data_IF_263367427827
#
_entry.id   IF_263367427827
#
_cell.length_a   1.000
_cell.length_b   1.000
_cell.length_c   1.000
_cell.angle_alpha   90.00
_cell.angle_beta   90.00
_cell.angle_gamma   90.00
#
_symmetry.space_group_name_H-M   'P 1'
#
loop_
_entity.id
_entity.type
_entity.pdbx_description
1 polymer ?
#
# COMPACT_ATOMS: atom_id res chain seq x y z
N UNK A 1 5.98 51.62 -8.31
CA UNK A 1 6.50 49.75 -8.36
C UNK A 1 4.61 49.39 -8.90
N UNK A 2 5.16 48.92 -10.09
CA UNK A 2 4.17 48.01 -10.76
C UNK A 2 3.64 46.59 -9.75
N UNK A 3 2.26 46.61 -9.85
CA UNK A 3 1.20 45.63 -8.68
C UNK A 3 2.10 44.38 -9.55
N UNK A 4 2.23 43.80 -10.38
CA UNK A 4 3.33 42.58 -10.74
C UNK A 4 4.24 42.71 -10.23
N UNK A 5 5.25 43.96 -9.83
CA UNK A 5 6.19 43.21 -9.14
C UNK A 5 6.25 42.98 -7.54
N UNK A 6 5.14 43.68 -6.86
CA UNK A 6 4.85 43.23 -5.81
C UNK A 6 4.65 41.77 -5.43
N UNK A 7 3.23 41.21 -6.45
CA UNK A 7 3.04 39.95 -6.77
C UNK A 7 4.30 39.44 -6.98
N UNK A 8 5.27 39.14 -8.02
CA UNK A 8 6.35 38.17 -7.67
C UNK A 8 7.24 38.18 -6.70
N UNK A 9 7.29 39.91 -5.92
CA UNK A 9 8.30 39.61 -4.62
C UNK A 9 7.32 38.75 -3.40
N UNK A 10 5.75 38.63 -3.55
CA UNK A 10 5.28 37.55 -2.40
C UNK A 10 5.63 36.41 -3.34
N UNK A 11 5.86 35.99 -4.19
CA UNK A 11 5.27 34.54 -5.14
C UNK A 11 6.78 34.13 -4.33
N UNK A 12 8.22 35.06 -4.69
CA UNK A 12 9.26 34.54 -4.11
C UNK A 12 9.44 34.14 -2.83
N UNK A 13 9.52 35.35 -2.23
CA UNK A 13 9.30 35.20 -1.01
C UNK A 13 8.70 33.98 -0.31
N UNK A 14 7.02 33.38 -0.74
CA UNK A 14 6.29 32.49 -0.41
C UNK A 14 7.13 31.03 -1.21
N UNK A 15 7.94 30.87 -1.61
CA UNK A 15 8.81 29.64 -2.50
C UNK A 15 10.07 29.73 -1.55
N UNK A 16 10.94 31.31 -1.43
CA UNK A 16 11.96 30.98 0.09
C UNK A 16 11.14 30.58 1.10
N UNK A 17 10.22 30.69 1.62
CA UNK A 17 9.52 29.79 2.83
C UNK A 17 9.54 28.24 2.78
N UNK A 18 8.82 28.12 1.87
CA UNK A 18 8.92 26.97 1.65
C UNK A 18 10.31 26.11 1.00
N UNK A 19 10.85 26.56 0.43
CA UNK A 19 12.16 25.77 0.53
C UNK A 19 12.63 25.47 1.49
N UNK A 20 12.86 26.41 2.56
CA UNK A 20 13.03 26.67 4.22
C UNK A 20 12.75 25.61 4.94
N UNK A 21 11.35 25.43 4.79
CA UNK A 21 10.62 24.54 5.45
C UNK A 21 10.65 22.91 4.58
N UNK A 22 11.21 22.84 3.34
CA UNK A 22 11.24 21.49 2.91
C UNK A 22 13.05 20.82 3.32
N UNK A 23 13.54 21.95 4.16
CA UNK A 23 15.29 21.98 4.24
C UNK A 23 15.37 21.08 5.82
N UNK A 24 13.79 21.87 6.28
CA UNK A 24 13.98 21.48 7.96
C UNK A 24 13.33 20.29 8.14
N UNK A 25 12.03 20.19 7.62
CA UNK A 25 11.77 18.81 7.64
C UNK A 25 12.04 17.19 6.97
N UNK A 26 13.27 18.01 6.15
CA UNK A 26 13.93 17.02 5.24
C UNK A 26 15.44 16.40 6.89
N UNK A 27 15.83 17.18 7.37
CA UNK A 27 16.22 17.24 8.26
C UNK A 27 16.31 16.67 9.62
N UNK A 28 14.62 16.90 10.02
CA UNK A 28 14.07 16.24 11.13
C UNK A 28 13.78 14.63 10.67
N UNK A 29 13.38 14.29 9.22
CA UNK A 29 13.39 13.32 8.88
C UNK A 29 14.31 12.21 9.23
N UNK A 30 15.65 12.85 8.95
CA UNK A 30 16.93 12.39 9.03
C UNK A 30 17.74 12.22 10.20
N UNK A 31 17.10 13.05 11.17
CA UNK A 31 17.11 12.62 12.69
C UNK A 31 16.09 12.04 12.81
N UNK A 32 15.42 11.44 12.86
CA UNK A 32 13.90 10.73 12.88
C UNK A 32 14.64 9.23 12.52
N UNK A 33 14.85 9.08 11.02
CA UNK A 33 15.34 7.55 11.02
C UNK A 33 16.93 7.12 11.64
N UNK A 34 17.67 8.15 12.25
CA UNK A 34 19.00 7.86 12.89
C UNK A 34 18.64 7.61 14.29
N UNK A 35 17.48 8.14 14.96
CA UNK A 35 17.22 7.64 16.02
C UNK A 35 16.13 5.94 16.06
N UNK A 36 15.27 5.99 14.52
CA UNK A 36 14.80 4.42 14.27
C UNK A 36 15.84 3.62 14.10
N UNK A 37 16.89 3.66 13.83
CA UNK A 37 18.09 3.12 13.52
C UNK A 37 18.57 2.80 14.67
N UNK A 38 18.67 3.53 15.69
CA UNK A 38 19.24 3.27 17.33
C UNK A 38 18.77 2.52 17.69
N UNK A 39 17.04 2.92 17.57
CA UNK A 39 16.20 1.42 18.32
C UNK A 39 16.26 0.78 17.50
N UNK A 40 16.61 0.73 16.42
CA UNK A 40 16.46 -1.36 15.88
C UNK A 40 17.64 -1.98 16.62
N UNK A 41 19.25 -1.15 16.52
CA UNK A 41 19.84 -1.69 17.12
C UNK A 41 20.27 -2.09 18.67
N UNK A 42 19.36 -1.85 19.12
CA UNK A 42 18.80 -2.23 20.55
C UNK A 42 18.03 -3.47 20.66
N UNK A 43 19.00 -4.30 21.06
CA UNK A 43 18.72 -5.76 21.25
C UNK A 43 17.80 -5.36 22.79
N UNK A 44 15.61 -5.78 22.45
CA UNK A 44 15.05 -5.42 23.72
C UNK A 44 15.53 -6.47 24.33
N UNK A 45 16.43 -5.92 25.79
CA UNK A 45 15.94 -6.94 26.81
C UNK A 45 14.96 -6.75 27.42
N UNK A 46 14.53 -8.76 27.46
CA UNK A 46 13.83 -9.25 27.92
C UNK A 46 12.58 -8.26 28.89
N UNK A 47 11.85 -7.39 28.61
CA UNK A 47 10.61 -6.71 29.00
C UNK A 47 9.53 -8.26 28.96
N UNK A 48 8.98 -8.91 29.74
CA UNK A 48 8.36 -10.18 29.82
C UNK A 48 6.96 -9.17 28.96
N UNK A 49 6.87 -9.56 27.79
CA UNK A 49 5.86 -9.43 26.97
C UNK A 49 4.71 -10.28 26.97
N UNK A 50 3.57 -10.11 27.26
CA UNK A 50 2.34 -11.18 27.29
C UNK A 50 2.63 -11.28 26.06
N UNK A 51 2.92 -12.36 25.46
CA UNK A 51 2.82 -13.27 23.96
C UNK A 51 1.15 -13.89 24.52
N UNK A 52 0.26 -13.12 23.90
CA UNK A 52 -0.96 -13.54 23.47
C UNK A 52 -1.77 -14.16 24.82
N UNK A 53 -2.65 -13.75 25.07
CA UNK A 53 -3.31 -14.04 26.13
C UNK A 53 -4.36 -15.26 26.18
N UNK A 54 -4.34 -16.26 25.08
CA UNK A 54 -4.46 -17.30 24.94
C UNK A 54 -3.53 -18.50 25.26
N UNK A 55 -2.16 -18.11 25.44
CA UNK A 55 -1.06 -18.97 25.54
C UNK A 55 -0.22 -18.23 26.73
N UNK A 56 -0.36 -17.97 27.48
CA UNK A 56 -0.21 -17.35 28.83
C UNK A 56 -0.78 -17.30 30.12
N UNK A 57 -2.15 -17.87 30.35
CA UNK A 57 -2.83 -18.02 31.08
C UNK A 57 -2.50 -19.22 32.19
N UNK A 58 -2.35 -20.36 31.92
CA UNK A 58 -1.76 -21.47 32.76
C UNK A 58 -0.50 -21.25 32.93
N UNK A 59 0.59 -21.10 32.26
CA UNK A 59 2.28 -20.99 33.14
C UNK A 59 1.81 -19.68 34.02
N UNK A 60 0.89 -18.89 33.69
CA UNK A 60 0.82 -17.58 34.37
C UNK A 60 0.15 -18.60 36.30
N UNK A 61 -0.96 -19.11 35.73
CA UNK A 61 -1.30 -19.50 36.92
C UNK A 61 -0.59 -20.98 38.26
N UNK A 62 0.19 -21.70 37.33
CA UNK A 62 1.51 -22.48 37.78
C UNK A 62 2.25 -21.29 38.41
N UNK A 63 2.53 -20.34 38.12
CA UNK A 63 3.67 -19.27 38.76
C UNK A 63 3.55 -19.06 39.80
N UNK A 64 1.91 -18.20 39.91
CA UNK A 64 0.89 -17.91 41.10
C UNK A 64 0.53 -18.87 42.12
N UNK A 65 0.54 -20.40 41.50
CA UNK A 65 0.46 -21.39 42.68
C UNK A 65 1.47 -21.67 43.65
N UNK A 66 2.92 -21.74 42.63
CA UNK A 66 4.14 -22.02 43.24
C UNK A 66 4.39 -20.73 44.54
N UNK A 67 4.08 -19.52 43.96
CA UNK A 67 4.63 -18.32 44.64
C UNK A 67 3.20 -18.37 45.77
N UNK A 68 1.98 -18.90 45.76
CA UNK A 68 1.28 -18.71 46.94
C UNK A 68 1.60 -19.88 48.03
N UNK A 69 1.97 -20.93 47.66
CA UNK A 69 2.75 -22.40 48.36
C UNK A 69 3.89 -21.98 49.34
N UNK A 70 4.66 -21.17 48.53
CA UNK A 70 6.16 -20.52 48.55
C UNK A 70 5.87 -19.75 50.36
N UNK A 71 4.55 -18.77 49.80
CA UNK A 71 4.02 -18.10 50.81
C UNK A 71 3.55 -18.63 52.08
N UNK A 72 2.87 -19.53 51.99
CA UNK A 72 2.04 -20.55 52.69
C UNK A 72 3.24 -21.25 54.00
N UNK A 73 4.54 -21.76 52.90
CA UNK A 73 5.30 -22.22 53.47
C UNK A 73 6.49 -21.67 54.23
N UNK A 74 5.97 -20.43 54.21
CA UNK A 74 7.08 -18.87 55.34
C UNK A 74 6.41 -18.89 56.60
N UNK A 75 4.48 -18.68 56.12
CA UNK A 75 3.42 -18.03 57.03
C UNK A 75 3.42 -19.12 58.08
N UNK A 76 3.41 -20.43 57.80
CA UNK A 76 3.48 -21.68 58.47
C UNK A 76 4.55 -22.03 59.76
N UNK A 77 6.14 -21.92 58.58
CA UNK A 77 7.61 -21.52 59.36
C UNK A 77 7.44 -20.76 60.70
N UNK A 78 6.60 -19.01 60.30
CA UNK A 78 6.58 -18.02 61.10
C UNK A 78 5.45 -18.39 62.43
N UNK A 79 6.21 -18.29 63.51
CA UNK A 79 4.81 -18.30 64.68
C UNK A 79 4.16 -17.21 64.85
N UNK A 80 3.41 -16.51 63.81
CA UNK A 80 2.84 -15.33 63.61
C UNK A 80 0.88 -16.13 64.21
N UNK A 81 0.46 -15.50 65.47
CA UNK A 81 -1.00 -15.94 65.82
C UNK A 81 -1.94 -15.63 65.24
N UNK A 82 -1.86 -15.46 63.75
CA UNK A 82 -2.85 -15.06 62.74
C UNK A 82 -3.29 -15.68 62.17
N UNK A 83 -4.38 -16.71 62.82
CA UNK A 83 -4.88 -18.12 62.03
C UNK A 83 -5.86 -18.01 60.68
N UNK A 84 -6.13 -16.89 60.62
CA UNK A 84 -7.08 -16.31 59.44
C UNK A 84 -5.87 -16.02 58.06
N UNK A 85 -4.66 -15.72 58.22
CA UNK A 85 -4.19 -15.44 57.06
C UNK A 85 -3.38 -16.75 56.51
N UNK A 86 -3.00 -17.68 56.90
CA UNK A 86 -2.61 -19.17 55.99
C UNK A 86 -3.79 -19.74 56.07
N UNK A 87 -5.22 -19.69 56.67
CA UNK A 87 -6.42 -20.29 55.83
C UNK A 87 -6.88 -19.59 55.11
N UNK A 88 -6.88 -17.78 54.96
CA UNK A 88 -6.97 -17.16 53.83
C UNK A 88 -5.96 -17.83 52.60
N UNK A 89 -4.71 -18.36 52.61
CA UNK A 89 -3.89 -18.42 51.63
C UNK A 89 -4.16 -19.87 51.19
N UNK A 90 -4.43 -20.92 52.12
CA UNK A 90 -4.87 -22.30 51.46
C UNK A 90 -6.59 -22.06 50.75
N UNK A 91 -7.16 -21.35 51.23
CA UNK A 91 -8.15 -21.04 50.88
C UNK A 91 -8.47 -20.59 49.27
N UNK A 92 -7.04 -19.90 48.63
CA UNK A 92 -6.65 -19.00 47.95
C UNK A 92 -5.82 -20.45 46.79
N UNK A 93 -5.24 -21.20 47.22
CA UNK A 93 -4.31 -22.40 46.92
C UNK A 93 -5.40 -23.04 46.15
N UNK A 94 -6.40 -23.57 46.81
CA UNK A 94 -7.36 -24.68 46.83
C UNK A 94 -8.45 -24.06 45.45
N UNK A 95 -8.79 -22.98 45.36
CA UNK A 95 -9.51 -22.41 44.50
C UNK A 95 -8.38 -22.16 43.06
N UNK A 96 -7.19 -21.96 43.28
CA UNK A 96 -6.59 -21.90 42.03
C UNK A 96 -5.97 -23.31 41.49
N UNK A 97 -5.87 -24.15 42.27
CA UNK A 97 -5.59 -25.42 41.82
C UNK A 97 -7.11 -26.00 40.86
N UNK A 98 -8.31 -26.06 42.05
CA UNK A 98 -9.39 -26.24 41.18
C UNK A 98 -9.77 -25.34 39.43
N UNK A 99 -9.34 -24.17 39.78
CA UNK A 99 -9.03 -23.21 38.24
C UNK A 99 -8.01 -24.12 37.47
N UNK A 100 -6.64 -24.07 37.70
CA UNK A 100 -6.10 -25.17 36.81
C UNK A 100 -6.38 -26.24 36.26
N UNK A 101 -7.50 -27.21 37.10
CA UNK A 101 -7.55 -28.44 36.75
C UNK A 101 -9.28 -28.19 35.45
N UNK A 102 -9.39 -27.14 36.06
CA UNK A 102 -11.19 -27.11 35.08
C UNK A 102 -10.00 -26.21 33.87
N UNK A 103 -9.46 -25.47 33.76
CA UNK A 103 -7.95 -24.92 32.48
C UNK A 103 -8.08 -26.06 31.77
N UNK A 104 -6.98 -26.63 31.94
CA UNK A 104 -6.52 -28.55 31.74
C UNK A 104 -7.46 -29.00 31.12
N UNK A 105 -8.59 -29.40 31.26
CA UNK A 105 -10.11 -30.45 31.35
C UNK A 105 -10.71 -29.38 30.42
N UNK A 106 -10.92 -28.27 30.58
CA UNK A 106 -12.02 -27.50 29.51
C UNK A 106 -11.17 -26.53 28.60
N UNK A 107 -10.65 -27.16 27.62
CA UNK A 107 -10.50 -26.36 26.47
C UNK A 107 -11.99 -26.20 25.43
N UNK A 108 -12.85 -26.80 25.57
CA UNK A 108 -13.94 -26.78 24.81
C UNK A 108 -15.66 -25.96 25.18
N UNK A 109 -15.58 -25.36 26.46
CA UNK A 109 -16.69 -24.44 26.88
C UNK A 109 -16.43 -23.28 27.40
N UNK A 110 -16.23 -22.18 26.83
CA UNK A 110 -15.52 -20.84 27.70
C UNK A 110 -16.65 -20.14 28.63
N UNK A 111 -18.15 -20.66 28.49
CA UNK A 111 -19.28 -20.08 28.70
C UNK A 111 -19.64 -20.19 30.14
N UNK A 112 -19.73 -21.68 30.57
CA UNK A 112 -19.33 -21.84 31.69
C UNK A 112 -18.66 -22.83 33.08
N UNK A 113 -16.82 -22.26 32.39
CA UNK A 113 -15.88 -22.48 33.07
C UNK A 113 -16.22 -21.97 34.16
N UNK A 114 -16.88 -20.96 34.74
CA UNK A 114 -16.83 -20.46 36.43
C UNK A 114 -17.41 -21.64 37.14
N UNK A 115 -18.88 -22.05 36.72
CA UNK A 115 -19.58 -23.32 37.49
C UNK A 115 -18.64 -24.52 37.38
N UNK A 116 -18.00 -24.84 36.59
CA UNK A 116 -16.67 -25.88 36.55
C UNK A 116 -16.24 -25.31 37.88
N UNK A 117 -15.52 -24.48 37.97
CA UNK A 117 -14.27 -24.17 38.95
C UNK A 117 -14.92 -24.37 40.51
N UNK A 118 -16.23 -23.50 40.36
CA UNK A 118 -17.42 -23.56 41.77
C UNK A 118 -17.70 -25.42 41.96
N UNK A 119 -17.38 -26.30 41.33
CA UNK A 119 -18.43 -27.66 41.56
C UNK A 119 -17.01 -28.52 42.09
N UNK A 120 -15.58 -27.55 41.13
CA UNK A 120 -14.69 -28.83 41.69
C UNK A 120 -13.81 -27.71 42.94
N UNK A 121 -14.52 -26.96 43.67
CA UNK A 121 -14.20 -26.57 45.07
C UNK A 121 -14.86 -27.28 45.84
N UNK A 122 -14.09 -27.08 47.17
CA UNK A 122 -14.61 -28.21 48.36
C UNK A 122 -14.13 -27.41 49.57
N UNK A 123 -14.66 -26.46 50.12
CA UNK A 123 -14.28 -25.92 51.11
C UNK A 123 -14.29 -26.83 52.39
N UNK A 124 -12.72 -26.45 53.37
CA UNK A 124 -12.62 -27.22 54.53
C UNK A 124 -13.54 -26.83 55.36
N UNK A 125 -15.00 -27.70 56.23
CA UNK A 125 -15.73 -27.77 57.28
C UNK A 125 -15.65 -26.82 57.98
N UNK A 126 -16.49 -25.77 58.43
CA UNK A 126 -16.80 -25.46 59.75
C UNK A 126 -18.20 -26.18 60.00
N UNK A 127 -18.61 -26.62 60.93
CA UNK A 127 -19.43 -27.21 61.84
C UNK A 127 -20.28 -26.34 62.53
N UNK A 128 -21.75 -26.48 62.01
CA UNK A 128 -23.01 -25.99 63.15
C UNK A 128 -23.58 -26.71 63.86
N UNK A 129 -23.33 -26.40 64.97
CA UNK A 129 -24.47 -27.11 66.25
C UNK A 129 -25.75 -26.28 66.87
N UNK A 130 -26.73 -26.68 66.91
CA UNK A 130 -27.82 -25.99 67.50
C UNK A 130 -28.88 -26.98 68.07
N UNK A 131 -28.53 -26.90 69.67
CA UNK A 131 -29.48 -27.31 70.51
C UNK A 131 -30.47 -26.59 71.44
N UNK A 132 -31.57 -26.56 71.29
CA UNK A 132 -32.82 -26.35 72.11
C UNK A 132 -33.27 -27.17 72.98
N UNK A 133 -33.26 -27.06 74.52
CA UNK A 133 -33.76 -27.55 75.49
C UNK A 133 -35.30 -27.25 75.58
N UNK A 134 -36.21 -28.29 75.86
CA UNK A 134 -37.57 -27.57 76.76
C UNK A 134 -37.86 -27.76 77.98
N UNK A 135 -38.59 -26.53 78.26
CA UNK A 135 -39.06 -26.55 80.11
C UNK A 135 -40.51 -27.71 80.51
N UNK A 136 -40.24 -28.24 81.37
CA UNK A 136 -41.46 -29.09 82.40
C UNK A 136 -41.94 -27.87 83.13
N UNK A 137 -43.43 -28.16 83.29
CA UNK A 137 -44.55 -27.68 83.97
C UNK A 137 -44.63 -28.17 85.41
N UNK A 138 -44.36 -27.90 86.07
CA UNK A 138 -44.86 -29.00 87.75
C UNK A 138 -46.70 -28.71 88.13
N UNK A 139 -47.25 -29.03 88.53
CA UNK A 139 -48.38 -29.31 88.68
C UNK A 139 -48.43 -29.21 90.21
N UNK A 140 -49.53 -28.27 91.04
CA UNK A 140 -49.88 -28.50 92.45
C UNK A 140 -51.38 -28.65 92.47
N UNK A 141 -51.65 -29.48 93.91
CA UNK A 141 -52.81 -29.87 94.48
C UNK A 141 -52.45 -29.20 95.90
N UNK A 142 -53.84 -28.67 96.64
CA UNK A 142 -53.99 -28.01 97.93
C UNK A 142 -54.23 -28.76 99.10
N UNK A 143 -53.92 -28.44 100.29
CA UNK A 143 -54.19 -28.55 101.39
C UNK A 143 -53.97 -28.19 102.86
N UNK A 144 -54.54 -26.76 103.59
CA UNK A 144 -54.89 -26.66 104.67
C UNK A 144 -53.67 -26.60 105.26
N UNK A 145 -53.78 -24.46 105.35
CA UNK A 145 -52.50 -23.97 105.70
C UNK A 145 -52.92 -22.39 106.11
N UNK A 146 -54.09 -21.98 105.98
CA UNK A 146 -54.27 -20.47 105.40
C UNK A 146 -54.08 -19.08 106.79
N UNK A 147 -53.81 -19.37 107.24
CA UNK A 147 -53.19 -18.21 108.45
C UNK A 147 -51.89 -18.20 108.00
N UNK A 148 -51.43 -19.32 108.53
CA UNK A 148 -49.86 -18.81 108.86
C UNK A 148 -48.99 -19.34 107.27
N UNK A 149 -49.75 -20.09 106.32
CA UNK A 149 -49.72 -19.86 105.34
C UNK A 149 -49.61 -19.02 104.58
N UNK A 150 -50.85 -17.92 104.53
CA UNK A 150 -50.76 -16.37 104.39
C UNK A 150 -49.33 -15.58 104.79
N UNK A 151 -49.40 -15.70 106.50
CA UNK A 151 -48.11 -15.00 106.94
C UNK A 151 -47.01 -15.27 106.56
N UNK A 152 -46.33 -16.60 105.69
CA UNK A 152 -45.32 -16.99 105.43
C UNK A 152 -45.07 -16.73 103.78
N UNK A 153 -46.23 -16.90 103.43
CA UNK A 153 -46.40 -15.95 101.70
C UNK A 153 -46.59 -14.75 101.63
N UNK A 154 -46.61 -14.10 102.73
CA UNK A 154 -46.49 -12.46 102.72
C UNK A 154 -44.91 -12.09 103.32
N UNK A 155 -44.26 -13.06 104.49
CA UNK A 155 -43.24 -12.69 104.52
C UNK A 155 -42.51 -13.06 103.02
N UNK A 156 -42.50 -14.70 102.82
CA UNK A 156 -41.97 -14.69 101.40
C UNK A 156 -42.52 -13.79 100.27
N UNK A 157 -43.32 -13.26 100.10
CA UNK A 157 -44.04 -12.16 99.56
C UNK A 157 -42.98 -11.18 99.09
N UNK A 158 -43.00 -10.18 100.91
CA UNK A 158 -42.12 -9.51 101.02
C UNK A 158 -40.58 -9.21 100.56
N UNK A 159 -39.88 -10.68 100.81
CA UNK A 159 -38.87 -11.40 100.75
C UNK A 159 -38.56 -11.19 99.15
N UNK A 160 -39.71 -11.41 98.21
CA UNK A 160 -39.25 -11.84 97.25
C UNK A 160 -39.57 -10.53 96.28
N UNK A 161 -40.38 -9.40 97.10
CA UNK A 161 -40.21 -8.39 96.27
C UNK A 161 -39.09 -7.86 96.54
N UNK A 162 -38.33 -7.35 97.55
CA UNK A 162 -37.16 -7.11 98.41
C UNK A 162 -36.01 -7.43 97.16
N UNK A 163 -35.95 -9.05 96.98
CA UNK A 163 -35.10 -9.70 95.83
C UNK A 163 -35.53 -9.27 94.78
N UNK A 164 -36.66 -8.95 93.86
CA UNK A 164 -37.25 -8.30 93.05
C UNK A 164 -36.28 -6.84 92.73
N UNK A 165 -36.41 -6.18 93.92
CA UNK A 165 -35.65 -5.22 94.07
C UNK A 165 -34.52 -4.38 93.64
N UNK A 166 -33.83 -5.96 94.71
CA UNK A 166 -32.34 -5.85 94.73
C UNK A 166 -31.83 -6.07 92.97
N UNK A 167 -32.44 -7.31 92.55
CA UNK A 167 -32.70 -7.86 90.87
C UNK A 167 -32.96 -7.01 90.39
N UNK A 168 -34.14 -5.62 90.25
CA UNK A 168 -34.34 -4.77 89.71
C UNK A 168 -32.84 -3.32 89.84
N UNK A 169 -32.72 -3.63 90.58
CA UNK A 169 -31.69 -2.41 91.29
C UNK A 169 -29.91 -3.13 90.37
N UNK A 170 -30.06 -3.97 90.30
CA UNK A 170 -29.15 -4.66 89.48
C UNK A 170 -29.44 -5.02 87.74
N UNK A 171 -30.36 -4.82 87.46
CA UNK A 171 -30.80 -5.05 86.11
C UNK A 171 -30.55 -3.19 85.42
N UNK A 172 -30.83 -2.17 85.96
CA UNK A 172 -30.66 -1.22 86.05
C UNK A 172 -29.41 -0.67 86.30
N UNK A 173 -28.67 -1.76 86.52
CA UNK A 173 -27.02 -1.50 86.37
C UNK A 173 -26.71 -2.02 85.45
N UNK A 174 -27.17 -2.88 84.97
CA UNK A 174 -26.78 -3.53 83.47
C UNK A 174 -25.61 -3.42 82.49
N UNK A 175 -24.39 -3.66 82.53
CA UNK A 175 -23.44 -3.50 81.22
C UNK A 175 -23.77 -4.30 80.41
N UNK A 176 -24.89 -4.41 80.03
CA UNK A 176 -25.67 -4.56 78.96
C UNK A 176 -26.50 -3.20 78.39
N UNK A 177 -26.97 -2.72 79.28
CA UNK A 177 -27.27 -1.21 78.49
C UNK A 177 -26.37 -0.12 77.51
N UNK A 178 -24.77 -0.17 78.38
CA UNK A 178 -23.46 0.24 77.94
C UNK A 178 -23.64 -0.51 76.78
N UNK A 179 -23.65 -1.57 76.91
CA UNK A 179 -23.02 -2.10 75.22
C UNK A 179 -24.20 -2.35 73.98
N UNK A 180 -25.43 -2.22 74.20
CA UNK A 180 -26.52 -1.54 73.09
C UNK A 180 -26.44 -0.41 73.02
N UNK A 181 -25.61 0.88 73.75
CA UNK A 181 -25.51 2.44 73.80
C UNK A 181 -24.20 2.26 72.86
N UNK A 182 -23.72 1.62 72.94
CA UNK A 182 -22.22 1.30 71.93
C UNK A 182 -22.50 0.59 70.72
N UNK A 183 -23.19 -0.32 70.36
CA UNK A 183 -23.77 -0.76 69.26
C UNK A 183 -24.66 -0.30 68.41
N UNK A 184 -25.35 0.77 69.20
CA UNK A 184 -26.51 1.71 68.40
C UNK A 184 -25.62 2.99 67.96
N UNK A 185 -24.47 3.36 68.53
CA UNK A 185 -23.29 4.48 68.26
C UNK A 185 -22.99 3.70 66.72
N UNK A 186 -22.36 2.57 66.86
CA UNK A 186 -21.87 1.98 65.67
C UNK A 186 -22.22 1.72 64.42
N UNK A 187 -23.68 1.44 64.55
CA UNK A 187 -24.62 1.63 63.78
C UNK A 187 -25.47 2.89 63.34
N UNK A 188 -25.21 4.02 63.91
CA UNK A 188 -25.07 5.25 62.91
C UNK A 188 -23.44 5.78 62.32
N UNK A 189 -22.50 5.06 63.09
CA UNK A 189 -21.68 5.66 62.11
C UNK A 189 -21.60 4.85 60.81
N UNK A 190 -21.91 3.17 60.52
CA UNK A 190 -21.93 2.41 60.03
C UNK A 190 -22.75 2.92 58.63
N UNK A 191 -24.05 3.37 59.18
CA UNK A 191 -24.95 4.11 58.13
C UNK A 191 -24.23 5.32 57.65
N UNK A 192 -23.67 6.00 58.51
CA UNK A 192 -23.47 7.33 57.94
C UNK A 192 -21.71 6.79 56.70
N UNK A 193 -21.05 6.10 57.35
CA UNK A 193 -20.19 5.43 56.09
C UNK A 193 -20.74 4.70 54.88
N UNK A 194 -22.09 4.39 55.22
CA UNK A 194 -22.59 3.83 53.93
C UNK A 194 -23.33 4.54 53.72
N UNK A 195 -23.53 5.63 53.67
CA UNK A 195 -24.41 7.08 52.92
C UNK A 195 -23.09 7.58 52.36
N UNK A 196 -22.23 7.50 52.62
CA UNK A 196 -20.64 8.49 52.16
C UNK A 196 -20.42 7.45 51.21
N UNK A 197 -20.32 6.32 51.15
CA UNK A 197 -19.99 5.24 50.10
C UNK A 197 -20.62 5.30 48.99
N UNK A 198 -22.33 5.54 49.18
CA UNK A 198 -22.93 5.64 48.09
C UNK A 198 -23.40 6.97 47.52
N UNK A 199 -22.62 7.84 48.02
CA UNK A 199 -22.64 9.43 47.58
C UNK A 199 -21.21 9.30 46.34
N UNK A 200 -20.26 8.82 46.92
CA UNK A 200 -19.53 8.36 45.89
C UNK A 200 -19.54 7.95 45.03
N UNK A 201 -20.30 6.22 44.98
CA UNK A 201 -20.51 5.53 44.19
C UNK A 201 -21.37 6.61 43.21
N UNK A 202 -22.37 7.38 43.37
CA UNK A 202 -23.05 8.44 42.99
C UNK A 202 -22.51 9.05 41.60
N UNK A 203 -21.18 9.96 42.41
CA UNK A 203 -20.19 10.77 41.70
C UNK A 203 -19.71 9.88 40.59
N UNK A 204 -19.20 8.40 40.82
CA UNK A 204 -18.32 7.88 39.99
C UNK A 204 -19.59 6.98 38.66
N UNK A 205 -20.76 6.82 39.16
CA UNK A 205 -21.39 6.51 37.76
C UNK A 205 -21.51 7.64 37.01
N UNK A 206 -21.84 9.19 37.70
CA UNK A 206 -21.94 10.64 36.83
C UNK A 206 -20.65 10.55 35.71
N UNK A 207 -19.64 10.27 36.68
CA UNK A 207 -18.93 10.55 35.63
C UNK A 207 -18.08 9.50 34.90
N UNK A 208 -18.83 8.05 35.12
CA UNK A 208 -18.47 7.10 33.81
C UNK A 208 -19.20 7.01 32.96
N UNK A 209 -20.73 7.38 32.94
CA UNK A 209 -21.47 8.14 31.78
C UNK A 209 -21.53 9.19 31.33
N UNK A 210 -20.87 10.77 31.93
CA UNK A 210 -19.76 11.63 31.22
C UNK A 210 -18.62 11.04 30.10
N UNK A 211 -18.01 9.90 31.02
CA UNK A 211 -16.72 9.98 30.27
C UNK A 211 -17.22 8.80 28.91
N UNK A 212 -18.20 7.87 28.81
CA UNK A 212 -19.05 7.37 28.21
C UNK A 212 -19.52 8.19 26.92
N UNK A 213 -19.92 9.17 27.30
CA UNK A 213 -21.10 10.23 26.78
C UNK A 213 -19.48 10.78 25.46
N UNK A 214 -17.72 11.19 26.33
CA UNK A 214 -16.93 11.35 25.31
C UNK A 214 -16.30 10.59 24.88
N UNK A 215 -15.94 9.38 25.12
CA UNK A 215 -15.88 8.15 23.94
C UNK A 215 -16.66 8.22 23.04
N UNK A 216 -18.08 7.95 23.08
CA UNK A 216 -19.22 7.80 21.91
C UNK A 216 -19.01 8.98 21.10
N UNK A 217 -18.32 10.55 21.89
CA UNK A 217 -18.48 11.66 20.33
C UNK A 217 -17.21 11.51 20.04
N UNK A 218 -16.48 10.90 20.46
CA UNK A 218 -14.78 10.51 19.85
C UNK A 218 -14.62 9.12 18.79
N UNK A 219 -15.63 8.77 19.35
CA UNK A 219 -15.69 7.18 18.30
C UNK A 219 -16.68 7.73 17.07
N UNK A 220 -17.81 8.27 16.93
CA UNK A 220 -18.55 9.60 15.51
C UNK A 220 -17.47 10.23 15.28
N UNK A 221 -17.01 11.01 15.57
CA UNK A 221 -15.67 11.33 15.05
C UNK A 221 -14.45 10.84 14.15
N UNK A 222 -14.52 9.92 14.67
CA UNK A 222 -13.41 9.29 13.97
C UNK A 222 -13.88 7.77 12.96
N UNK A 223 -15.21 7.69 12.70
CA UNK A 223 -15.83 6.55 11.59
C UNK A 223 -16.19 8.59 10.87
N UNK A 224 -16.44 9.53 10.87
CA UNK A 224 -16.79 10.54 10.33
C UNK A 224 -15.22 10.66 9.19
N UNK A 225 -13.95 11.15 10.02
CA UNK A 225 -12.81 11.43 9.68
C UNK A 225 -12.38 10.10 8.71
N UNK A 226 -12.66 9.08 9.48
CA UNK A 226 -12.78 7.73 8.15
C UNK A 226 -13.21 7.83 7.13
N UNK A 227 -14.80 7.77 7.43
CA UNK A 227 -15.23 8.00 5.78
C UNK A 227 -14.42 8.87 5.13
N UNK A 228 -14.30 10.80 5.53
CA UNK A 228 -14.20 11.33 4.27
C UNK A 228 -12.65 10.62 4.14
N UNK A 229 -11.60 10.09 5.09
CA UNK A 229 -10.54 9.65 3.92
C UNK A 229 -10.73 8.47 3.29
N UNK A 230 -11.42 7.89 3.23
CA UNK A 230 -12.37 6.87 2.50
C UNK A 230 -12.92 7.63 1.22
N UNK A 231 -13.48 8.34 1.35
CA UNK A 231 -13.72 9.30 -0.31
C UNK A 231 -12.80 9.83 -0.68
N UNK A 232 -11.55 10.40 -0.05
CA UNK A 232 -10.46 10.86 -0.67
C UNK A 232 -9.24 9.73 -1.10
N UNK A 233 -9.61 9.24 -0.75
CA UNK A 233 -8.44 8.03 -0.81
C UNK A 233 -9.49 7.07 -1.89
N UNK A 234 -10.55 7.11 -2.45
CA UNK A 234 -11.22 6.56 -3.85
C UNK A 234 -11.43 7.62 -4.68
N UNK A 235 -11.28 9.09 -4.51
CA UNK A 235 -10.98 9.57 -5.33
C UNK A 235 -10.17 9.97 -5.98
N UNK A 236 -8.60 9.75 -4.95
CA UNK A 236 -7.07 9.37 -5.62
C UNK A 236 -7.00 7.99 -6.64
N UNK A 237 -7.57 7.20 -6.28
CA UNK A 237 -7.73 5.88 -7.20
C UNK A 237 -8.33 6.13 -8.08
N UNK A 238 -9.43 6.81 -8.37
CA UNK A 238 -10.23 7.28 -9.79
C UNK A 238 -9.26 8.01 -10.63
N UNK A 239 -8.59 9.19 -9.88
CA UNK A 239 -7.29 10.13 -10.56
C UNK A 239 -6.04 9.04 -10.96
N UNK A 240 -5.79 8.13 -10.10
CA UNK A 240 -4.42 7.38 -10.78
C UNK A 240 -5.01 6.28 -11.78
N UNK A 241 -6.07 5.98 -11.93
CA UNK A 241 -7.13 5.17 -13.00
C UNK A 241 -7.04 6.09 -14.15
N UNK A 242 -7.22 7.72 -14.10
CA UNK A 242 -7.73 8.19 -14.94
C UNK A 242 -6.21 8.15 -15.77
N UNK A 243 -5.26 8.88 -14.88
CA UNK A 243 -4.11 8.76 -15.20
C UNK A 243 -3.15 7.65 -15.79
N UNK A 244 -3.25 6.28 -15.71
CA UNK A 244 -2.84 5.00 -16.14
C UNK A 244 -3.65 5.20 -17.57
N UNK A 245 -4.72 5.68 -17.93
CA UNK A 245 -5.41 5.37 -19.16
C UNK A 245 -4.88 6.23 -19.96
N UNK A 246 -4.53 8.19 -19.37
CA UNK A 246 -3.77 8.93 -20.15
C UNK A 246 -2.45 8.23 -20.40
N UNK A 247 -1.53 7.89 -19.46
CA UNK A 247 -0.23 6.77 -19.67
C UNK A 247 -0.58 6.09 -21.36
N UNK A 248 -1.33 5.18 -20.67
CA UNK A 248 -1.45 4.17 -22.06
C UNK A 248 -1.78 4.81 -23.27
N UNK A 249 -2.24 5.50 -23.69
CA UNK A 249 -3.05 6.72 -25.13
C UNK A 249 -1.40 7.11 -25.19
N UNK A 250 -1.10 8.04 -24.49
CA UNK A 250 0.40 8.40 -24.75
C UNK A 250 1.61 7.67 -25.19
N UNK A 251 1.56 6.19 -24.33
CA UNK A 251 2.72 5.36 -24.96
C UNK A 251 2.23 4.57 -26.47
N UNK A 252 0.27 4.51 -26.41
CA UNK A 252 0.31 4.06 -27.86
C UNK A 252 0.84 5.02 -29.04
N UNK A 253 0.40 6.23 -28.54
CA UNK A 253 0.37 7.48 -29.62
C UNK A 253 2.08 7.71 -29.73
N UNK A 254 3.05 7.31 -28.97
CA UNK A 254 4.53 6.77 -29.34
C UNK A 254 4.84 5.85 -29.85
N UNK A 255 4.16 4.94 -29.76
CA UNK A 255 4.47 3.65 -30.77
C UNK A 255 4.24 4.14 -32.22
N UNK A 256 2.93 4.62 -32.42
CA UNK A 256 2.44 4.93 -33.79
C UNK A 256 3.29 6.05 -34.61
N UNK A 257 4.02 6.90 -33.97
CA UNK A 257 5.07 7.81 -33.98
C UNK A 257 6.22 7.54 -34.18
N UNK A 258 6.70 6.21 -33.27
CA UNK A 258 8.08 5.91 -33.87
C UNK A 258 7.78 4.38 -34.96
N UNK A 259 6.45 3.96 -35.42
CA UNK A 259 6.13 3.42 -37.20
C UNK A 259 6.15 4.53 -37.98
N UNK A 260 5.46 5.82 -37.39
CA UNK A 260 6.04 7.15 -38.79
C UNK A 260 6.92 7.43 -39.04
N UNK A 261 8.19 7.41 -37.99
CA UNK A 261 9.42 7.66 -38.41
C UNK A 261 9.99 6.32 -39.05
N UNK A 262 9.61 5.31 -38.70
CA UNK A 262 10.60 4.14 -38.99
C UNK A 262 9.82 4.35 -40.58
N UNK A 263 8.77 4.05 -41.10
CA UNK A 263 8.13 4.61 -42.58
C UNK A 263 8.60 5.99 -43.39
N UNK A 264 9.15 6.76 -42.74
CA UNK A 264 9.71 8.18 -43.16
C UNK A 264 11.27 7.72 -43.53
N UNK A 265 12.05 6.93 -42.54
CA UNK A 265 13.37 6.72 -43.04
C UNK A 265 13.24 5.91 -44.02
N UNK A 266 12.15 4.23 -44.26
CA UNK A 266 12.19 3.18 -45.68
C UNK A 266 12.20 4.60 -46.49
N UNK A 267 11.26 5.54 -46.79
CA UNK A 267 10.80 6.45 -47.54
C UNK A 267 12.30 7.56 -47.86
N UNK A 268 13.11 8.15 -47.46
CA UNK A 268 14.75 8.51 -47.20
C UNK A 268 14.79 7.40 -47.80
N UNK A 269 15.34 6.30 -48.03
CA UNK A 269 15.84 5.26 -48.40
C UNK A 269 15.59 4.97 -49.72
N UNK A 270 14.22 4.82 -50.41
CA UNK A 270 13.91 4.87 -51.40
C UNK A 270 13.88 5.96 -52.41
N UNK A 271 13.92 7.68 -51.68
CA UNK A 271 14.54 8.39 -52.49
C UNK A 271 16.03 8.36 -52.44
N UNK A 272 16.79 7.66 -52.11
CA UNK A 272 18.03 7.83 -52.19
C UNK A 272 18.84 7.08 -53.18
N UNK A 273 17.79 5.86 -53.61
CA UNK A 273 17.98 4.76 -54.43
C UNK A 273 17.14 5.50 -55.80
N UNK A 274 16.51 6.11 -55.80
CA UNK A 274 15.88 6.79 -57.00
C UNK A 274 17.13 8.10 -57.35
N UNK A 275 17.34 9.02 -56.65
CA UNK A 275 18.71 9.85 -56.89
C UNK A 275 19.76 9.10 -57.53
N UNK A 276 20.76 7.90 -57.13
CA UNK A 276 21.30 7.13 -57.18
C UNK A 276 20.67 6.82 -58.51
N UNK A 277 19.76 6.00 -59.04
CA UNK A 277 19.44 5.16 -60.62
C UNK A 277 18.89 6.71 -61.38
N UNK A 278 18.40 8.09 -60.92
CA UNK A 278 18.68 8.97 -61.48
C UNK A 278 19.83 9.21 -61.84
N UNK A 279 20.94 9.34 -61.04
CA UNK A 279 22.21 9.87 -61.38
C UNK A 279 22.65 8.74 -62.60
N UNK A 280 22.55 7.94 -62.22
CA UNK A 280 23.26 6.43 -63.32
C UNK A 280 22.47 6.57 -64.72
N UNK A 281 21.08 7.15 -64.52
CA UNK A 281 20.73 7.22 -66.11
C UNK A 281 20.78 8.36 -66.49
N UNK A 282 21.20 9.43 -65.77
CA UNK A 282 21.62 10.79 -66.76
C UNK A 282 23.19 10.42 -66.92
N UNK A 283 23.92 9.64 -66.49
CA UNK A 283 25.38 9.18 -66.82
C UNK A 283 25.15 8.02 -68.09
N UNK A 284 24.71 7.30 -68.06
CA UNK A 284 23.96 6.92 -69.41
C UNK A 284 23.37 7.53 -70.58
N UNK A 285 22.25 8.60 -70.16
CA UNK A 285 22.23 9.79 -71.63
C UNK A 285 23.32 10.19 -71.90
N UNK A 286 24.47 11.00 -71.18
CA UNK A 286 25.80 11.21 -71.47
C UNK A 286 26.74 10.61 -72.55
N UNK A 287 27.00 9.67 -71.92
CA UNK A 287 27.34 8.21 -72.45
C UNK A 287 26.44 8.08 -74.32
N UNK A 288 25.23 8.04 -74.24
CA UNK A 288 24.87 7.76 -75.51
C UNK A 288 24.77 9.41 -76.26
N UNK A 289 24.38 10.37 -75.75
CA UNK A 289 24.77 11.73 -76.35
C UNK A 289 26.58 11.43 -76.94
N UNK A 290 26.99 11.26 -76.38
CA UNK A 290 28.59 11.22 -76.78
C UNK A 290 28.73 10.20 -77.68
N UNK A 291 28.44 9.41 -77.09
CA UNK A 291 28.35 8.39 -78.88
C UNK A 291 27.66 8.90 -80.21
N UNK A 292 26.72 9.04 -79.85
CA UNK A 292 26.04 9.71 -80.93
C UNK A 292 26.66 11.11 -81.62
N UNK A 293 27.08 12.01 -80.77
CA UNK A 293 28.07 13.29 -81.41
C UNK A 293 29.36 12.35 -82.12
N UNK A 294 30.29 11.50 -81.71
CA UNK A 294 31.09 10.51 -82.30
C UNK A 294 30.65 9.72 -83.67
N UNK A 295 29.09 8.95 -83.48
CA UNK A 295 29.07 8.77 -84.68
C UNK A 295 28.33 9.54 -85.85
N UNK A 296 27.99 10.99 -85.29
CA UNK A 296 27.51 12.03 -86.39
C UNK A 296 28.74 12.69 -87.12
N UNK A 297 29.96 12.91 -86.18
CA UNK A 297 31.11 13.46 -86.81
C UNK A 297 31.83 12.11 -87.66
N UNK A 298 31.93 11.10 -87.46
CA UNK A 298 32.21 9.92 -88.65
C UNK A 298 31.21 9.68 -89.83
N UNK A 299 30.19 9.94 -89.55
CA UNK A 299 29.21 10.18 -90.80
C UNK A 299 29.38 11.62 -91.47
N UNK A 300 29.48 12.51 -91.09
CA UNK A 300 30.47 13.63 -91.36
C UNK A 300 31.55 13.09 -92.29
N UNK A 301 32.25 12.73 -91.44
CA UNK A 301 33.97 12.53 -91.91
C UNK A 301 33.84 11.72 -93.12
N UNK A 302 32.94 10.74 -93.54
CA UNK A 302 32.48 9.59 -94.37
C UNK A 302 32.22 10.44 -95.45
N UNK A 303 31.02 11.32 -95.55
CA UNK A 303 30.23 12.18 -96.27
C UNK A 303 31.47 12.90 -97.24
N UNK A 304 32.63 13.62 -96.32
CA UNK A 304 33.38 14.69 -96.71
C UNK A 304 34.49 13.78 -97.54
N UNK A 305 35.16 12.54 -97.49
CA UNK A 305 35.61 11.82 -98.08
C UNK A 305 35.11 11.16 -99.35
N UNK A 306 33.74 10.98 -99.24
CA UNK A 306 33.12 10.91 -100.90
C UNK A 306 32.92 11.91 -101.16
N UNK A 307 33.47 13.24 -100.88
CA UNK A 307 32.49 14.51 -101.61
C UNK A 307 34.82 14.77 -102.39
N UNK A 308 35.22 14.44 -101.28
CA UNK A 308 36.47 14.93 -101.70
C UNK A 308 37.30 14.27 -102.80
N UNK A 309 36.94 12.65 -102.49
CA UNK A 309 37.39 11.68 -103.73
C UNK A 309 36.86 11.83 -105.21
N UNK A 310 35.35 12.20 -105.17
CA UNK A 310 34.35 12.74 -106.27
C UNK A 310 35.00 14.15 -107.14
N UNK A 311 36.24 14.96 -106.92
CA UNK A 311 36.44 15.91 -106.95
C UNK A 311 37.39 15.55 -107.82
N UNK A 312 38.78 14.93 -107.60
CA UNK A 312 39.28 14.51 -108.09
C UNK A 312 39.78 13.72 -108.84
N UNK A 313 38.67 12.28 -109.38
CA UNK A 313 38.40 11.44 -110.20
C UNK A 313 37.25 12.44 -111.04
N UNK A 314 36.23 13.28 -110.98
CA UNK A 314 35.83 13.97 -111.88
C UNK A 314 36.74 14.89 -112.87
N UNK A 315 37.63 15.59 -112.17
CA UNK A 315 38.91 16.41 -112.69
C UNK A 315 39.84 15.44 -113.40
N UNK A 316 39.95 14.39 -112.77
CA UNK A 316 40.95 13.63 -113.69
C UNK A 316 40.05 12.74 -114.75
N UNK A 317 38.58 12.44 -114.60
CA UNK A 317 38.28 12.12 -115.58
C UNK A 317 37.56 13.29 -116.77
N UNK A 318 37.51 14.28 -116.28
CA UNK A 318 37.18 15.81 -117.67
C UNK A 318 38.58 15.37 -118.24
N UNK A 319 39.68 15.55 -117.56
CA UNK A 319 41.04 15.39 -118.13
C UNK A 319 41.25 14.31 -119.81
N UNK A 320 40.51 13.43 -118.83
CA UNK A 320 41.00 12.39 -120.09
C UNK A 320 39.55 12.01 -121.10
N UNK A 321 38.52 13.08 -120.28
CA UNK A 321 37.64 12.88 -121.56
C UNK A 321 38.17 14.49 -123.09
N UNK A 322 38.26 15.42 -122.36
CA UNK A 322 38.82 16.50 -122.86
C UNK A 322 40.04 15.51 -124.04
N UNK A 323 41.14 14.56 -123.55
CA UNK A 323 41.97 14.22 -124.35
C UNK A 323 41.44 13.26 -124.88
N UNK A 324 40.48 12.45 -125.01
CA UNK A 324 39.67 11.29 -126.37
C UNK A 324 39.04 12.15 -126.96
N UNK A 325 38.25 13.33 -127.04
CA UNK A 325 37.76 14.18 -127.37
C UNK A 325 38.64 15.24 -128.72
N UNK A 326 39.80 15.54 -128.22
CA UNK A 326 41.12 16.44 -128.93
C UNK A 326 41.80 14.69 -130.16
N UNK A 327 41.75 13.95 -129.77
CA UNK A 327 42.10 13.01 -130.37
C UNK A 327 40.87 12.23 -131.45
N UNK A 328 39.85 12.28 -131.06
CA UNK A 328 38.48 11.98 -131.99
C UNK A 328 38.45 13.12 -133.27
N UNK A 329 38.81 14.33 -132.70
CA UNK A 329 39.02 15.50 -133.55
C UNK A 329 39.93 15.61 -134.58
N UNK A 330 41.41 15.05 -133.94
CA UNK A 330 42.49 14.61 -134.94
C UNK A 330 41.56 13.62 -135.88
N UNK A 331 41.46 12.70 -135.79
CA UNK A 331 41.11 11.07 -136.36
C UNK A 331 40.41 11.26 -137.13
N UNK A 332 39.22 12.39 -137.06
CA UNK A 332 38.00 12.83 -138.14
C UNK A 332 38.47 13.60 -138.66
N UNK A 333 39.37 14.76 -138.58
CA UNK A 333 40.65 15.58 -139.65
C UNK A 333 41.06 14.42 -140.55
N UNK A 334 42.02 13.56 -139.91
CA UNK A 334 42.67 12.44 -140.78
C UNK A 334 41.85 11.80 -141.62
N UNK A 335 40.57 10.80 -141.16
CA UNK A 335 39.47 10.92 -142.12
C UNK A 335 38.96 11.42 -143.17
N UNK A 336 39.02 13.07 -143.29
CA UNK A 336 38.52 13.79 -144.07
C UNK A 336 39.58 14.45 -145.23
N UNK A 337 40.89 14.26 -144.44
CA UNK A 337 41.73 14.59 -145.64
C UNK A 337 42.07 13.29 -146.57
N UNK A 338 41.86 11.79 -145.90
CA UNK A 338 41.87 10.76 -146.47
C UNK A 338 40.97 10.53 -147.51
N UNK A 339 39.70 10.70 -146.98
CA UNK A 339 38.54 10.72 -148.37
C UNK A 339 38.60 12.07 -148.56
N UNK A 340 38.98 13.06 -149.18
CA UNK A 340 39.61 14.02 -150.23
C UNK A 340 41.04 13.58 -150.82
N UNK A 341 41.63 12.79 -150.72
CA UNK A 341 42.45 12.05 -151.16
C UNK A 341 41.99 10.93 -151.93
N UNK A 342 40.96 10.28 -151.47
CA UNK A 342 40.36 9.01 -152.20
C UNK A 342 39.70 9.80 -153.36
N UNK A 343 38.71 10.76 -153.48
CA UNK A 343 38.08 11.55 -154.21
C UNK A 343 39.15 11.58 -155.12
N UNK A 344 40.26 12.74 -155.05
CA UNK A 344 41.24 12.83 -156.38
C UNK A 344 41.97 11.77 -156.69
N UNK A 345 41.90 10.51 -156.09
CA UNK A 345 42.21 9.11 -156.61
C UNK A 345 41.59 8.85 -157.56
N UNK A 346 39.90 8.70 -157.08
CA UNK A 346 38.85 8.73 -158.01
C UNK A 346 38.82 9.42 -159.06
N UNK A 347 39.18 10.42 -158.99
CA UNK A 347 39.13 11.58 -160.17
C UNK A 347 40.37 11.25 -160.92
N UNK A 348 41.04 10.78 -160.44
CA UNK A 348 42.47 10.47 -161.68
C UNK A 348 42.07 9.02 -162.33
N UNK A 349 41.59 7.65 -161.52
CA UNK A 349 41.02 6.46 -162.20
C UNK A 349 40.16 6.81 -163.28
N UNK A 350 39.45 7.92 -163.16
CA UNK A 350 38.00 8.12 -163.65
C UNK A 350 38.71 8.52 -165.37
N UNK A 351 39.39 9.27 -165.06
CA UNK A 351 40.57 10.23 -166.09
C UNK A 351 41.67 9.51 -167.29
N UNK A 352 41.41 7.76 -166.67
CA UNK A 352 42.27 6.56 -167.21
C UNK A 352 41.55 5.78 -167.22
N UNK A 353 40.56 5.75 -168.67
CA UNK A 353 40.06 4.53 -169.59
C UNK A 353 39.94 4.64 -170.85
N UNK A 354 40.96 4.56 -171.59
CA UNK A 354 40.40 4.47 -173.21
C UNK A 354 40.22 2.97 -173.22
N UNK A 355 38.69 2.98 -173.81
CA UNK A 355 38.47 2.53 -175.00
C UNK A 355 36.91 2.42 -175.96
#
# INVERSE_FOLDING_TARGET
>A
MDVVSLILFVVLEAALLLGVALVLLWRQNKQLQLRLCELEAQPVADAPGFASVESGYLPYLEKEIIETRALLEQVESGSGDDSTLPDALRYRLDFMEAEKKVTELCNDHPKDRWQHVADHFQPPAAEADSEEAPAQEADIQPGSGDMEELQGLLGQQGDSIQSLREVIMQVKADPRAELIDQLEEKIVELEHRYREANTCMEIMDQENTRLQDKVERKDQYLDHVKKENNETVSDLEAQLGKQKHSIAELHHMLDDLQLEAGKAAELQDKLAQFDLASRDMNMCIQVLEEENEFLQEQVRGLLQLEDGDSVYQKEELENKLAAVEAKVEELSAGLAEKEQQLQELEAKQGASAPA
#
